data_IF_456617552031
#
_entry.id   IF_456617552031
#
_cell.length_a   1.000
_cell.length_b   1.000
_cell.length_c   1.000
_cell.angle_alpha   90.00
_cell.angle_beta   90.00
_cell.angle_gamma   90.00
#
_symmetry.space_group_name_H-M   'P 1'
#
loop_
_entity.id
_entity.type
_entity.pdbx_description
1 polymer ?
#
# COMPACT_ATOMS: atom_id res chain seq x y z
N UNK A 1 -33.00 -2.00 -9.47
CA UNK A 1 -32.84 -0.49 -9.13
C UNK A 1 -32.25 0.14 -8.23
N UNK A 2 -31.43 0.34 -7.84
CA UNK A 2 -30.44 1.04 -6.59
C UNK A 2 -31.63 2.38 -6.07
N UNK A 3 -31.54 2.56 -4.46
CA UNK A 3 -32.42 3.15 -4.34
C UNK A 3 -31.56 4.12 -3.91
N UNK A 4 -32.53 5.92 -4.48
CA UNK A 4 -31.45 6.98 -4.55
C UNK A 4 -30.88 7.29 -3.39
N UNK A 5 -30.68 6.66 -2.36
CA UNK A 5 -30.08 6.97 -1.05
C UNK A 5 -28.38 5.84 -1.36
N UNK A 6 -28.53 4.96 -2.16
CA UNK A 6 -27.41 3.95 -2.36
C UNK A 6 -26.71 4.96 -3.81
N UNK A 7 -27.29 4.98 -4.66
CA UNK A 7 -26.42 6.15 -5.35
C UNK A 7 -25.49 7.43 -5.06
N UNK A 8 -25.96 8.00 -4.16
CA UNK A 8 -25.65 9.41 -3.45
C UNK A 8 -24.42 8.72 -2.54
N UNK A 9 -24.92 8.07 -2.18
CA UNK A 9 -23.42 7.01 -0.91
C UNK A 9 -22.51 6.67 -1.53
N UNK A 10 -22.65 6.01 -2.79
CA UNK A 10 -21.26 5.37 -3.67
C UNK A 10 -20.71 6.19 -4.42
N UNK A 11 -21.62 7.43 -4.72
CA UNK A 11 -20.50 8.55 -5.73
C UNK A 11 -20.01 9.51 -4.51
N UNK A 12 -20.50 9.70 -3.29
CA UNK A 12 -19.10 10.42 -2.29
C UNK A 12 -18.38 9.60 -1.60
N UNK A 13 -18.70 8.57 -1.63
CA UNK A 13 -17.51 7.11 -1.25
C UNK A 13 -16.47 7.27 -2.50
N UNK A 14 -16.74 7.43 -3.56
CA UNK A 14 -16.52 7.34 -5.00
C UNK A 14 -15.10 8.84 -4.88
N UNK A 15 -15.91 9.76 -4.75
CA UNK A 15 -15.29 10.83 -4.70
C UNK A 15 -14.05 11.15 -3.39
N UNK A 16 -14.70 10.51 -2.32
CA UNK A 16 -13.73 10.41 -1.18
C UNK A 16 -12.26 9.84 -1.38
N UNK A 17 -12.59 8.67 -1.97
CA UNK A 17 -11.73 7.51 -2.09
C UNK A 17 -10.35 8.65 -3.17
N UNK A 18 -10.91 8.74 -4.32
CA UNK A 18 -10.32 9.41 -5.74
C UNK A 18 -9.25 10.67 -4.65
N UNK A 19 -9.92 11.38 -3.96
CA UNK A 19 -9.21 12.34 -3.46
C UNK A 19 -8.25 11.79 -2.00
N UNK A 20 -8.44 10.91 -1.61
CA UNK A 20 -7.62 10.20 -0.88
C UNK A 20 -6.45 9.33 -1.30
N UNK A 21 -6.53 8.78 -2.89
CA UNK A 21 -5.83 8.16 -3.56
C UNK A 21 -4.87 9.98 -4.75
N UNK A 22 -5.40 10.82 -4.76
CA UNK A 22 -4.45 11.63 -5.28
C UNK A 22 -3.33 12.12 -4.25
N UNK A 23 -4.52 12.47 -2.58
CA UNK A 23 -3.39 13.09 -1.42
C UNK A 23 -2.22 11.95 -1.53
N UNK A 24 -2.27 10.74 -1.36
CA UNK A 24 -1.53 9.31 -1.02
C UNK A 24 -0.04 9.57 -2.10
N UNK A 25 -0.60 10.00 -3.50
CA UNK A 25 0.34 10.13 -4.38
C UNK A 25 0.74 8.75 -4.59
N UNK A 26 1.96 8.73 -5.22
CA UNK A 26 2.72 7.15 -5.75
C UNK A 26 3.86 7.38 -5.23
N UNK A 27 4.94 6.39 -5.28
CA UNK A 27 5.32 6.28 -4.91
C UNK A 27 6.48 5.16 -6.20
N UNK A 28 7.16 5.99 -7.13
CA UNK A 28 8.10 5.09 -7.84
C UNK A 28 9.65 4.79 -7.87
N UNK A 29 9.77 3.51 -8.07
CA UNK A 29 10.05 2.71 -8.05
C UNK A 29 11.41 2.52 -9.18
N UNK A 30 12.70 2.72 -9.53
CA UNK A 30 13.43 2.57 -10.31
C UNK A 30 14.02 1.10 -9.88
N UNK A 31 14.31 -0.06 -11.38
CA UNK A 31 14.88 -1.37 -11.34
C UNK A 31 15.65 -1.33 -12.30
N UNK A 32 16.97 -2.16 -11.75
CA UNK A 32 17.89 -2.36 -12.65
C UNK A 32 18.43 -3.79 -12.47
N UNK A 33 19.57 -4.10 -13.82
CA UNK A 33 19.62 -5.47 -13.50
C UNK A 33 20.18 -6.19 -14.65
N UNK A 34 20.80 -7.16 -14.96
CA UNK A 34 20.75 -7.79 -16.53
C UNK A 34 19.58 -8.32 -16.66
N UNK A 35 19.36 -8.96 -17.52
CA UNK A 35 18.44 -10.12 -18.22
C UNK A 35 18.17 -11.17 -17.14
N UNK A 36 17.03 -11.54 -16.76
CA UNK A 36 16.42 -13.14 -16.10
C UNK A 36 17.07 -12.94 -14.78
N UNK A 37 17.71 -11.70 -14.32
CA UNK A 37 17.78 -11.41 -12.85
C UNK A 37 16.80 -11.56 -11.64
N UNK A 38 15.43 -11.53 -12.25
CA UNK A 38 14.26 -11.63 -11.42
C UNK A 38 13.75 -10.25 -11.48
N UNK A 39 13.60 -9.10 -11.65
CA UNK A 39 13.40 -7.83 -11.21
C UNK A 39 12.11 -8.29 -11.33
N UNK A 40 10.66 -8.84 -12.69
CA UNK A 40 9.43 -8.76 -12.50
C UNK A 40 9.17 -9.34 -11.39
N UNK A 41 9.65 -10.77 -11.42
CA UNK A 41 9.27 -12.03 -9.89
C UNK A 41 9.81 -10.87 -8.54
N UNK A 42 10.63 -10.52 -8.44
CA UNK A 42 10.68 -9.55 -7.41
C UNK A 42 9.18 -8.45 -6.66
N UNK A 43 9.28 -7.77 -7.81
CA UNK A 43 8.34 -6.72 -7.69
C UNK A 43 6.78 -6.82 -7.80
N UNK A 44 6.56 -8.05 -8.68
CA UNK A 44 5.44 -9.25 -8.22
C UNK A 44 5.31 -9.48 -6.65
N UNK A 45 6.30 -10.04 -6.39
CA UNK A 45 6.21 -11.15 -4.62
C UNK A 45 5.89 -9.28 -3.84
N UNK A 46 6.90 -8.27 -4.09
CA UNK A 46 6.70 -7.38 -3.12
C UNK A 46 5.21 -6.73 -2.76
N UNK A 47 4.72 -6.46 -5.22
CA UNK A 47 3.55 -5.27 -4.81
C UNK A 47 2.47 -5.75 -5.52
N UNK A 48 2.53 -7.31 -5.70
CA UNK A 48 1.42 -8.06 -6.55
C UNK A 48 0.81 -7.97 -7.81
N UNK A 49 1.05 -8.80 -8.48
CA UNK A 49 0.84 -8.88 -9.91
C UNK A 49 -0.45 -8.02 -10.38
N UNK A 50 -0.33 -7.29 -11.22
CA UNK A 50 0.37 -7.44 -12.80
C UNK A 50 1.13 -5.43 -12.60
N UNK A 51 2.22 -5.59 -12.46
CA UNK A 51 2.79 -4.60 -12.94
C UNK A 51 3.97 -4.69 -13.75
N UNK A 52 4.12 -6.16 -13.89
CA UNK A 52 5.59 -6.77 -14.76
C UNK A 52 5.00 -7.49 -15.99
N UNK A 53 3.61 -7.60 -15.86
CA UNK A 53 3.74 -9.13 -16.77
C UNK A 53 2.84 -8.76 -18.26
N UNK A 54 2.32 -7.24 -18.35
CA UNK A 54 2.17 -7.13 -19.58
C UNK A 54 2.01 -5.65 -20.45
N UNK A 55 2.55 -5.43 -21.62
CA UNK A 55 2.31 -4.47 -22.50
C UNK A 55 1.01 -3.65 -22.35
N UNK A 56 0.40 -2.92 -21.66
CA UNK A 56 -0.84 -3.02 -21.26
C UNK A 56 -0.93 -1.73 -20.43
N UNK A 57 -0.44 -0.47 -20.64
CA UNK A 57 -0.44 0.82 -20.13
C UNK A 57 0.37 1.50 -21.24
N UNK A 58 -0.41 2.48 -21.30
CA UNK A 58 0.96 3.70 -22.44
C UNK A 58 1.60 3.91 -21.81
N UNK A 59 2.87 3.58 -22.26
CA UNK A 59 4.54 4.09 -22.17
C UNK A 59 3.95 5.64 -21.63
N UNK A 60 4.03 6.32 -20.46
CA UNK A 60 3.66 7.62 -19.74
C UNK A 60 5.33 8.55 -20.68
N UNK A 61 6.15 7.72 -20.68
CA UNK A 61 7.34 8.42 -21.20
C UNK A 61 8.36 8.03 -22.17
N UNK A 62 8.34 8.24 -22.95
CA UNK A 62 9.09 7.07 -24.11
C UNK A 62 10.68 8.15 -24.76
N UNK A 63 11.71 7.71 -23.13
CA UNK A 63 12.80 7.83 -23.99
C UNK A 63 13.22 6.64 -24.55
N UNK A 64 14.00 6.35 -25.15
CA UNK A 64 14.67 5.16 -26.16
C UNK A 64 14.43 4.16 -25.22
N UNK A 65 15.09 4.24 -24.00
CA UNK A 65 15.39 2.80 -23.07
C UNK A 65 14.71 2.94 -21.68
N UNK A 66 13.76 4.00 -21.46
CA UNK A 66 13.42 4.15 -19.81
C UNK A 66 11.67 4.07 -20.17
N UNK A 67 11.38 3.31 -19.01
CA UNK A 67 9.91 2.70 -18.99
C UNK A 67 9.04 2.74 -17.81
N UNK A 68 8.06 3.85 -17.69
CA UNK A 68 7.34 4.06 -16.28
C UNK A 68 6.49 3.25 -16.37
N UNK A 69 6.08 2.22 -15.79
CA UNK A 69 4.64 1.63 -15.63
C UNK A 69 3.81 2.44 -14.32
N UNK A 70 2.98 2.93 -14.43
CA UNK A 70 1.68 2.96 -13.09
C UNK A 70 0.76 2.19 -13.22
N UNK A 71 0.71 2.00 -11.95
CA UNK A 71 -0.85 1.31 -11.07
C UNK A 71 -0.39 1.76 -9.98
N UNK A 72 -1.88 2.40 -9.56
CA UNK A 72 -2.11 2.99 -8.65
C UNK A 72 -1.82 3.95 -8.05
N UNK A 73 -0.60 3.05 -6.97
CA UNK A 73 -0.19 4.38 -5.95
C UNK A 73 1.12 3.74 -6.10
N UNK A 74 1.51 2.84 -7.26
CA UNK A 74 2.97 2.44 -7.48
C UNK A 74 3.26 2.65 -9.17
N UNK A 75 4.79 3.65 -9.02
CA UNK A 75 5.32 3.50 -10.71
C UNK A 75 6.64 2.44 -9.89
N UNK A 76 6.80 2.13 -11.34
CA UNK A 76 7.94 1.23 -11.88
C UNK A 76 8.78 1.49 -12.99
N UNK A 77 9.87 2.71 -12.51
CA UNK A 77 10.82 2.71 -13.59
C UNK A 77 11.49 1.59 -13.86
N UNK A 78 11.08 0.90 -15.07
CA UNK A 78 12.51 -0.37 -15.73
C UNK A 78 13.19 0.32 -17.14
N UNK A 79 14.41 0.15 -17.39
CA UNK A 79 15.18 0.21 -18.08
C UNK A 79 15.47 -0.90 -19.38
N UNK A 80 14.85 -0.84 -20.52
CA UNK A 80 14.59 -2.03 -21.34
C UNK A 80 16.84 -1.76 -21.91
N UNK A 81 17.77 -2.09 -21.20
CA UNK A 81 19.14 -1.61 -21.27
C UNK A 81 20.30 -2.30 -20.82
N UNK A 82 20.44 -2.90 -20.05
CA UNK A 82 21.35 -3.96 -19.67
C UNK A 82 21.99 -4.80 -20.06
N UNK A 83 21.22 -5.61 -21.09
CA UNK A 83 21.36 -6.91 -22.05
C UNK A 83 21.51 -7.10 -23.01
N UNK A 84 22.09 -5.74 -23.55
CA UNK A 84 22.53 -5.54 -24.97
C UNK A 84 23.66 -4.87 -25.35
N UNK A 85 24.91 -5.36 -25.16
CA UNK A 85 26.46 -4.79 -25.32
C UNK A 85 26.35 -3.59 -25.89
N UNK A 86 26.04 -2.37 -25.14
CA UNK A 86 25.57 -1.24 -25.64
C UNK A 86 25.94 0.13 -24.62
N UNK A 87 26.51 1.17 -24.51
CA UNK A 87 27.02 1.59 -24.04
C UNK A 87 26.46 2.30 -22.83
N UNK A 88 26.57 1.76 -21.50
CA UNK A 88 26.34 2.10 -20.29
C UNK A 88 26.26 3.48 -19.84
N UNK A 89 27.22 4.15 -20.52
CA UNK A 89 27.37 6.02 -20.83
C UNK A 89 25.71 6.96 -21.23
N UNK A 90 25.39 5.77 -22.32
CA UNK A 90 24.51 6.86 -23.10
C UNK A 90 23.03 6.59 -21.96
N UNK A 91 23.04 5.05 -21.63
CA UNK A 91 21.64 4.73 -20.16
C UNK A 91 22.26 6.00 -19.47
N UNK A 92 23.31 5.90 -18.40
CA UNK A 92 23.36 6.40 -17.63
C UNK A 92 23.17 8.54 -17.91
N UNK A 93 23.34 8.77 -18.96
CA UNK A 93 23.06 10.28 -19.60
C UNK A 93 21.77 10.12 -19.77
N UNK A 94 21.14 9.80 -20.34
CA UNK A 94 19.35 9.14 -20.55
C UNK A 94 18.45 9.53 -19.20
N UNK A 95 19.30 8.04 -18.37
CA UNK A 95 18.99 8.34 -16.93
C UNK A 95 19.43 9.88 -15.90
N UNK A 96 20.24 10.24 -16.40
CA UNK A 96 20.55 11.27 -15.67
C UNK A 96 19.77 12.94 -15.76
N UNK A 97 19.42 12.70 -17.39
CA UNK A 97 18.73 13.96 -17.90
C UNK A 97 16.84 13.28 -17.52
N UNK A 98 16.87 12.25 -17.34
CA UNK A 98 15.26 12.01 -16.98
C UNK A 98 15.14 12.24 -15.17
N UNK A 99 15.96 12.04 -14.46
CA UNK A 99 15.83 12.40 -12.86
C UNK A 99 16.01 13.56 -12.86
N UNK A 100 17.20 14.56 -13.49
CA UNK A 100 17.32 16.05 -13.48
C UNK A 100 15.54 16.61 -13.97
N UNK A 101 15.13 16.30 -14.62
CA UNK A 101 13.81 16.59 -14.93
C UNK A 101 12.81 16.41 -13.96
N UNK A 102 12.72 15.80 -13.41
CA UNK A 102 12.08 14.67 -12.10
C UNK A 102 11.87 15.49 -11.33
N UNK A 103 13.35 16.11 -10.75
CA UNK A 103 13.80 16.93 -9.59
C UNK A 103 13.12 18.01 -9.65
N UNK A 104 12.75 18.54 -10.35
CA UNK A 104 11.24 19.97 -10.22
C UNK A 104 10.12 19.13 -10.04
N UNK A 105 9.66 18.40 -10.48
CA UNK A 105 8.06 18.08 -10.24
C UNK A 105 7.43 17.71 -9.07
N UNK A 106 6.58 17.96 -8.66
CA UNK A 106 6.04 17.26 -7.51
C UNK A 106 6.72 15.88 -6.50
N UNK A 107 6.84 15.58 -5.33
CA UNK A 107 7.00 14.59 -4.87
C UNK A 107 6.54 13.13 -5.23
N UNK A 108 5.26 12.79 -5.37
CA UNK A 108 4.74 12.21 -5.92
C UNK A 108 4.82 11.37 -7.69
N UNK A 109 5.57 12.34 -8.09
CA UNK A 109 5.83 12.24 -9.59
C UNK A 109 7.31 11.59 -9.61
N UNK A 110 7.97 12.00 -8.56
CA UNK A 110 9.85 11.70 -8.79
C UNK A 110 10.05 10.46 -8.87
N UNK A 111 11.23 9.59 -9.11
CA UNK A 111 11.92 8.53 -8.34
C UNK A 111 12.19 8.64 -7.55
N UNK A 112 12.26 7.51 -5.99
CA UNK A 112 12.28 7.90 -4.99
C UNK A 112 13.59 6.83 -4.44
N UNK A 113 13.64 5.58 -5.37
CA UNK A 113 14.48 4.58 -4.35
C UNK A 113 15.18 3.50 -6.00
N UNK A 114 16.64 3.47 -5.85
CA UNK A 114 16.58 2.11 -7.13
C UNK A 114 17.09 1.11 -6.71
N UNK A 115 16.42 0.04 -6.87
CA UNK A 115 16.71 -1.64 -6.75
C UNK A 115 17.73 -1.87 -8.37
N UNK A 116 19.13 -2.16 -7.66
CA UNK A 116 20.31 -2.97 -8.04
C UNK A 116 20.18 -4.36 -7.84
N UNK A 117 19.64 -5.58 -9.02
CA UNK A 117 19.18 -7.14 -9.08
C UNK A 117 20.69 -7.62 -9.44
N UNK A 118 21.27 -8.66 -8.90
CA UNK A 118 22.40 -9.37 -9.30
C UNK A 118 21.44 -10.93 -8.71
N UNK A 119 21.92 -11.48 -9.86
CA UNK A 119 21.37 -13.03 -9.59
C UNK A 119 22.60 -13.85 -8.94
N UNK A 120 22.28 -14.30 -7.54
CA UNK A 120 23.15 -15.34 -7.12
C UNK A 120 24.11 -15.82 -7.95
N UNK A 121 23.64 -16.58 -8.87
CA UNK A 121 24.49 -17.90 -10.00
C UNK A 121 25.21 -16.71 -10.81
N UNK A 122 25.52 -15.31 -11.18
CA UNK A 122 25.92 -14.65 -11.97
C UNK A 122 27.40 -14.97 -10.95
N UNK A 123 28.25 -15.51 -11.93
CA UNK A 123 29.56 -16.19 -11.19
C UNK A 123 30.71 -14.37 -11.05
N UNK A 124 30.54 -13.76 -11.30
CA UNK A 124 31.14 -12.15 -11.17
C UNK A 124 30.00 -11.20 -11.41
N UNK A 125 30.46 -10.15 -10.44
CA UNK A 125 29.97 -8.47 -10.40
C UNK A 125 31.02 -7.79 -11.25
N UNK A 126 30.52 -7.15 -12.70
CA UNK A 126 31.42 -6.70 -13.01
C UNK A 126 31.32 -5.03 -12.75
N UNK A 127 32.95 -4.56 -13.40
CA UNK A 127 33.28 -3.14 -12.75
C UNK A 127 32.54 -1.94 -13.67
N UNK A 128 31.62 -2.32 -15.19
CA UNK A 128 30.53 -1.69 -15.39
C UNK A 128 29.44 -1.45 -14.41
N UNK A 129 29.31 -2.30 -13.79
CA UNK A 129 27.99 -2.57 -13.15
C UNK A 129 27.95 -1.53 -11.60
N UNK A 130 29.21 -1.62 -11.62
CA UNK A 130 29.80 -1.24 -10.27
C UNK A 130 29.61 0.37 -10.21
N UNK A 131 29.99 0.50 -11.89
CA UNK A 131 30.31 2.29 -12.26
C UNK A 131 29.02 2.58 -12.57
N UNK A 132 27.98 1.91 -12.65
CA UNK A 132 26.58 2.11 -12.77
C UNK A 132 25.92 2.19 -11.85
N UNK A 133 26.32 1.44 -10.17
CA UNK A 133 25.89 1.70 -9.28
C UNK A 133 25.95 3.51 -8.73
N UNK A 134 27.23 3.81 -8.94
CA UNK A 134 28.08 4.86 -8.35
C UNK A 134 27.12 6.08 -8.79
N UNK A 135 26.76 5.89 -10.26
CA UNK A 135 26.35 6.97 -11.32
C UNK A 135 24.80 7.45 -10.65
N UNK A 136 24.37 5.89 -10.40
CA UNK A 136 22.66 5.95 -9.66
C UNK A 136 22.87 7.06 -8.34
N UNK A 137 24.02 6.79 -7.33
CA UNK A 137 24.32 7.46 -6.37
C UNK A 137 24.35 8.95 -6.33
N UNK A 138 25.59 8.54 -7.30
CA UNK A 138 25.88 10.36 -8.00
C UNK A 138 24.55 11.28 -8.34
N UNK A 139 23.65 10.92 -8.68
CA UNK A 139 22.20 11.31 -8.84
C UNK A 139 21.42 11.81 -8.38
N UNK A 140 22.05 11.24 -6.88
CA UNK A 140 21.17 11.59 -5.38
C UNK A 140 19.51 10.45 -5.35
N UNK A 141 19.95 9.12 -6.11
CA UNK A 141 18.95 8.35 -6.22
C UNK A 141 19.46 7.07 -5.11
N UNK A 142 19.04 6.84 -3.92
CA UNK A 142 19.43 5.87 -3.05
C UNK A 142 19.35 4.18 -3.41
N UNK A 143 20.31 3.65 -3.36
CA UNK A 143 20.43 2.58 -4.19
C UNK A 143 20.57 1.39 -3.11
N UNK A 144 18.89 0.80 -3.28
CA UNK A 144 19.14 -0.82 -2.36
C UNK A 144 19.96 -2.20 -3.33
N UNK A 145 21.04 -2.60 -2.79
CA UNK A 145 21.03 -3.77 -3.15
C UNK A 145 20.54 -5.26 -3.14
N UNK A 146 20.69 -5.84 -4.20
CA UNK A 146 19.77 -6.94 -4.28
C UNK A 146 20.33 -8.17 -4.64
N UNK A 147 20.47 -9.45 -3.96
CA UNK A 147 21.04 -10.60 -4.41
C UNK A 147 19.62 -10.97 -5.05
N UNK A 148 19.17 -11.48 -5.90
CA UNK A 148 17.90 -12.33 -6.34
C UNK A 148 18.21 -13.68 -6.03
N UNK A 149 17.44 -15.02 -6.29
CA UNK A 149 17.27 -16.08 -6.49
C UNK A 149 18.25 -16.85 -6.08
N UNK A 150 18.71 -16.45 -4.65
CA UNK A 150 19.87 -16.81 -3.40
C UNK A 150 19.21 -18.39 -2.45
N UNK A 151 19.53 -19.20 -3.18
CA UNK A 151 19.66 -20.51 -2.77
C UNK A 151 19.57 -20.49 -1.42
N UNK A 152 19.15 -21.25 -0.31
CA UNK A 152 19.45 -21.67 0.79
C UNK A 152 19.23 -23.12 1.32
N UNK A 153 19.82 -23.58 1.99
CA UNK A 153 19.86 -25.00 2.39
C UNK A 153 19.75 -25.04 4.33
N UNK A 154 19.14 -25.47 4.86
CA UNK A 154 18.88 -25.93 6.23
C UNK A 154 18.98 -24.70 7.37
N UNK A 155 18.95 -23.11 6.30
CA UNK A 155 18.83 -21.80 6.94
C UNK A 155 20.41 -21.23 6.32
N UNK A 156 20.73 -22.04 5.63
CA UNK A 156 22.68 -21.40 5.21
C UNK A 156 22.48 -20.99 3.83
N UNK A 157 22.79 -19.87 3.72
CA UNK A 157 23.04 -19.55 2.40
C UNK A 157 23.99 -19.78 1.33
N UNK A 158 23.78 -20.00 0.07
CA UNK A 158 24.74 -21.31 -0.86
C UNK A 158 26.01 -20.83 -0.84
N UNK A 159 27.40 -20.92 -0.32
CA UNK A 159 28.64 -20.11 -0.71
C UNK A 159 29.30 -19.35 -1.75
N UNK A 160 28.75 -19.75 -3.00
CA UNK A 160 28.56 -18.74 -4.11
C UNK A 160 28.00 -17.24 -3.69
N UNK A 161 26.57 -17.47 -3.56
CA UNK A 161 26.07 -15.83 -3.11
C UNK A 161 27.07 -15.50 -2.14
N UNK A 162 27.72 -15.81 -1.17
CA UNK A 162 28.39 -15.29 -0.32
C UNK A 162 29.71 -14.68 -0.58
N UNK A 163 30.27 -15.73 -1.45
CA UNK A 163 31.39 -15.16 -2.32
C UNK A 163 31.13 -14.05 -2.86
N UNK A 164 30.00 -14.18 -3.76
CA UNK A 164 29.25 -12.66 -4.73
C UNK A 164 29.52 -11.61 -3.79
N UNK A 165 28.54 -12.16 -2.97
CA UNK A 165 28.56 -10.79 -2.09
C UNK A 165 29.51 -10.29 -1.22
N UNK A 166 30.29 -10.93 -0.97
CA UNK A 166 31.61 -10.65 -0.38
C UNK A 166 32.35 -9.59 -0.86
N UNK A 167 32.40 -10.14 -2.63
CA UNK A 167 33.39 -9.15 -3.79
C UNK A 167 32.88 -7.85 -3.96
N UNK A 168 31.27 -7.75 -4.54
CA UNK A 168 30.10 -6.70 -3.99
C UNK A 168 31.13 -5.93 -2.65
N UNK A 169 30.66 -6.12 -1.40
CA UNK A 169 31.12 -5.30 -0.22
C UNK A 169 32.66 -4.76 -0.61
N UNK A 170 33.67 -6.01 -1.39
CA UNK A 170 34.82 -5.81 -1.19
C UNK A 170 34.65 -4.01 -1.95
N UNK A 171 33.84 -3.87 -2.94
CA UNK A 171 34.36 -2.56 -3.90
C UNK A 171 33.71 -1.37 -3.37
N UNK A 172 33.30 -1.57 -2.02
CA UNK A 172 32.76 -0.36 -1.32
C UNK A 172 32.25 1.01 -1.66
N UNK A 173 30.61 -0.23 -2.28
CA UNK A 173 29.69 0.44 -3.16
C UNK A 173 28.95 1.78 -2.37
N UNK A 174 28.27 2.86 -2.57
CA UNK A 174 27.49 3.68 -1.68
C UNK A 174 25.95 3.39 -1.76
N UNK A 175 26.14 1.83 -1.19
CA UNK A 175 24.05 1.21 -1.33
C UNK A 175 24.05 1.69 0.16
N UNK A 176 22.43 1.63 -0.46
CA UNK A 176 21.66 1.98 1.23
C UNK A 176 21.94 0.72 2.05
N UNK A 177 22.71 1.81 3.36
CA UNK A 177 22.48 0.60 4.59
C UNK A 177 24.30 -0.02 4.50
N UNK A 178 24.95 0.22 3.31
CA UNK A 178 25.75 -0.74 3.38
C UNK A 178 25.26 -2.27 2.94
N UNK A 179 23.92 -2.52 3.07
CA UNK A 179 24.03 -3.98 3.29
C UNK A 179 23.27 -4.52 1.62
N UNK A 180 23.37 -5.80 1.76
CA UNK A 180 23.69 -6.25 0.39
C UNK A 180 22.34 -7.40 0.60
N UNK A 181 20.79 -6.88 0.17
CA UNK A 181 19.46 -8.05 0.72
C UNK A 181 19.77 -9.34 -0.24
N UNK A 182 19.37 -10.25 0.46
CA UNK A 182 19.21 -11.88 -0.01
C UNK A 182 17.88 -11.81 -0.52
N UNK A 183 17.69 -12.89 -1.25
CA UNK A 183 15.85 -12.90 -1.43
C UNK A 183 15.82 -13.93 -2.91
N UNK A 184 15.07 -14.55 -2.40
CA UNK A 184 14.09 -15.54 -2.72
C UNK A 184 12.79 -15.26 -3.37
N UNK A 185 12.52 -14.84 -4.40
CA UNK A 185 11.09 -13.95 -4.72
C UNK A 185 10.34 -15.17 -4.41
N UNK A 186 10.06 -16.20 -5.33
CA UNK A 186 8.86 -17.15 -5.29
C UNK A 186 9.71 -18.32 -4.61
N UNK A 187 8.59 -19.09 -3.69
CA UNK A 187 8.91 -20.52 -4.17
C UNK A 187 9.58 -21.59 -4.96
N UNK A 188 10.55 -22.18 -4.68
CA UNK A 188 10.37 -23.58 -5.72
C UNK A 188 9.90 -24.98 -5.17
N UNK A 189 9.27 -25.29 -5.21
CA UNK A 189 8.69 -26.88 -4.65
C UNK A 189 9.69 -27.64 -5.27
N UNK A 190 9.89 -27.83 -6.95
CA UNK A 190 10.96 -29.04 -6.95
C UNK A 190 12.42 -29.03 -6.38
N UNK A 191 12.98 -27.79 -6.17
CA UNK A 191 14.27 -27.82 -5.49
C UNK A 191 14.21 -27.48 -3.75
N UNK A 192 12.71 -27.19 -3.40
CA UNK A 192 12.27 -27.11 -1.83
C UNK A 192 12.77 -25.91 -1.44
N UNK A 193 12.99 -24.53 -2.20
CA UNK A 193 13.31 -23.53 -1.83
C UNK A 193 12.14 -22.80 -1.31
N UNK A 194 12.08 -21.95 -0.08
CA UNK A 194 11.04 -21.44 0.52
C UNK A 194 11.50 -19.81 -0.44
N UNK A 195 10.65 -19.00 -0.46
CA UNK A 195 10.47 -17.20 -0.13
C UNK A 195 10.97 -16.79 0.64
N UNK A 196 11.68 -15.94 0.44
CA UNK A 196 12.09 -15.11 1.93
C UNK A 196 12.84 -13.96 1.62
N UNK A 197 13.45 -12.83 2.63
CA UNK A 197 13.88 -11.50 2.35
C UNK A 197 13.39 -10.57 1.75
N UNK A 198 11.69 -10.75 1.43
CA UNK A 198 11.13 -9.57 0.74
C UNK A 198 10.87 -8.54 2.01
N UNK A 199 10.55 -8.83 3.35
CA UNK A 199 10.26 -8.07 4.07
C UNK A 199 12.01 -6.95 4.64
N UNK A 200 13.33 -8.06 4.42
CA UNK A 200 13.98 -6.94 4.91
C UNK A 200 14.82 -5.98 3.35
N UNK A 201 14.05 -6.23 2.56
CA UNK A 201 14.43 -5.44 1.04
C UNK A 201 13.15 -4.00 1.41
N UNK A 202 12.06 -4.47 1.71
CA UNK A 202 10.89 -3.69 1.60
C UNK A 202 11.49 -2.51 2.77
N UNK A 203 11.67 -3.00 3.61
CA UNK A 203 12.00 -1.94 5.58
C UNK A 203 13.30 -1.10 4.71
N UNK A 204 14.48 -1.69 3.69
CA UNK A 204 15.36 -1.23 3.32
C UNK A 204 14.57 0.06 1.73
N UNK A 205 13.81 -0.60 1.39
CA UNK A 205 13.08 0.89 0.81
C UNK A 205 12.21 1.50 1.46
N UNK A 206 11.69 1.29 2.66
CA UNK A 206 11.28 2.42 3.13
C UNK A 206 12.50 3.45 4.07
N UNK A 207 13.33 3.20 4.42
CA UNK A 207 14.72 3.53 4.39
C UNK A 207 14.93 4.66 3.29
N UNK A 208 15.10 4.02 2.56
CA UNK A 208 16.06 4.64 1.34
C UNK A 208 14.97 6.36 0.60
N UNK A 209 13.88 5.66 0.91
CA UNK A 209 12.70 6.47 0.27
C UNK A 209 12.36 7.85 1.24
N UNK A 210 12.12 9.23 0.79
CA UNK A 210 11.41 10.33 1.28
C UNK A 210 10.35 9.76 2.18
N UNK A 211 9.99 10.32 3.41
CA UNK A 211 9.44 10.23 3.79
C UNK A 211 7.68 10.57 3.46
N UNK A 212 7.70 11.32 2.77
CA UNK A 212 6.33 11.96 2.23
C UNK A 212 5.96 10.71 1.36
N UNK A 213 6.68 9.55 0.48
CA UNK A 213 5.70 9.19 0.31
C UNK A 213 5.98 7.39 0.75
N UNK A 214 5.99 7.40 1.95
CA UNK A 214 5.65 6.21 3.10
C UNK A 214 4.43 5.68 2.93
N UNK A 215 3.69 6.72 2.59
CA UNK A 215 2.04 6.17 2.74
C UNK A 215 1.56 5.15 1.37
N UNK A 216 2.32 6.36 0.21
CA UNK A 216 2.26 5.09 -1.14
C UNK A 216 2.88 3.56 -0.84
N UNK A 217 4.08 4.00 -0.34
CA UNK A 217 4.76 2.26 -0.30
C UNK A 217 4.19 1.66 0.10
N UNK A 218 3.73 2.33 1.00
CA UNK A 218 2.60 1.51 2.39
C UNK A 218 1.18 0.97 1.90
N UNK A 219 0.77 1.57 0.46
CA UNK A 219 -0.38 1.31 0.06
C UNK A 219 -0.12 0.35 -1.29
N UNK A 220 0.74 0.55 -1.81
CA UNK A 220 1.55 -0.32 -2.99
C UNK A 220 1.82 -1.69 -2.31
N UNK A 221 2.61 -2.00 -1.68
CA UNK A 221 3.15 -3.32 -1.23
C UNK A 221 2.18 -4.61 -0.84
N UNK A 222 2.14 -5.74 -0.56
CA UNK A 222 1.31 -6.54 -0.33
C UNK A 222 1.37 -7.20 0.80
N UNK A 223 2.75 -7.36 1.31
CA UNK A 223 3.41 -8.29 1.69
C UNK A 223 3.16 -7.67 3.61
N UNK A 224 3.41 -6.34 4.53
CA UNK A 224 2.99 -5.82 4.90
C UNK A 224 1.72 -5.37 5.50
N UNK A 225 0.90 -6.24 6.38
CA UNK A 225 -0.07 -5.78 6.74
C UNK A 225 -0.34 -5.09 8.21
N UNK A 226 1.03 -5.30 8.83
CA UNK A 226 0.81 -4.21 10.26
C UNK A 226 0.95 -2.92 9.61
N UNK A 227 2.05 -3.23 8.40
CA UNK A 227 2.68 -1.41 8.37
C UNK A 227 1.04 -0.64 7.80
N UNK A 228 -0.08 -1.47 7.19
CA UNK A 228 -1.15 -0.97 6.98
C UNK A 228 -2.04 -0.55 7.87
N UNK A 229 -2.23 -1.57 8.77
CA UNK A 229 -2.38 -1.58 9.74
C UNK A 229 -2.27 -0.42 10.62
N UNK A 230 -1.47 -0.64 10.85
CA UNK A 230 -0.75 1.11 11.63
C UNK A 230 -1.29 2.58 11.05
N UNK A 231 -1.07 2.48 9.50
CA UNK A 231 -1.87 3.75 8.94
C UNK A 231 -2.93 4.19 8.82
N UNK A 232 -3.53 2.71 9.33
CA UNK A 232 -5.15 2.99 9.07
C UNK A 232 -5.48 3.57 10.68
N UNK A 233 -4.86 2.72 11.33
CA UNK A 233 -4.92 3.18 12.87
C UNK A 233 -4.98 4.85 13.03
N UNK A 234 -4.27 5.16 12.69
CA UNK A 234 -3.29 7.08 12.20
C UNK A 234 -4.69 7.60 12.40
N UNK A 235 -5.24 6.98 10.56
CA UNK A 235 -6.76 7.84 9.94
C UNK A 235 -7.71 7.50 10.96
N UNK A 236 -7.97 6.64 11.52
CA UNK A 236 -8.91 5.97 12.67
C UNK A 236 -8.97 7.15 13.82
N UNK A 237 -7.61 7.26 14.16
CA UNK A 237 -7.76 8.47 15.50
C UNK A 237 -7.93 9.89 15.26
N UNK A 238 -7.76 9.73 13.88
CA UNK A 238 -7.99 11.41 13.20
C UNK A 238 -8.87 11.56 13.47
N UNK A 239 -9.67 10.58 12.81
CA UNK A 239 -11.78 10.80 12.48
C UNK A 239 -12.03 10.69 13.37
N UNK A 240 -12.07 9.87 15.02
CA UNK A 240 -12.49 9.45 16.23
C UNK A 240 -12.22 11.00 16.68
N UNK A 241 -11.01 11.94 16.94
CA UNK A 241 -11.02 13.11 17.18
C UNK A 241 -12.20 14.03 16.26
N UNK A 242 -12.13 14.07 15.31
CA UNK A 242 -12.77 15.05 14.82
C UNK A 242 -14.68 14.76 14.84
N UNK A 243 -14.79 13.71 14.88
CA UNK A 243 -16.25 13.39 15.56
C UNK A 243 -16.84 13.76 16.82
N UNK A 244 -15.67 13.50 17.69
CA UNK A 244 -15.64 13.88 19.15
C UNK A 244 -15.95 15.19 19.19
N UNK A 245 -15.23 15.97 18.41
CA UNK A 245 -15.40 17.53 18.32
C UNK A 245 -16.49 17.98 17.24
N UNK A 246 -17.03 17.10 16.79
CA UNK A 246 -18.40 17.43 16.21
C UNK A 246 -19.81 16.78 16.60
N UNK A 247 -19.50 15.78 17.79
CA UNK A 247 -20.73 15.70 18.45
C UNK A 247 -20.63 16.25 20.04
N UNK A 248 -19.79 17.33 19.73
CA UNK A 248 -19.99 18.34 21.15
C UNK A 248 -20.72 19.90 20.75
N UNK A 249 -21.01 19.50 19.20
CA UNK A 249 -21.93 20.91 18.59
C UNK A 249 -23.23 20.83 19.34
N UNK A 250 -23.78 21.79 19.60
CA UNK A 250 -25.31 22.12 20.16
C UNK A 250 -26.36 21.60 19.33
N UNK A 251 -25.67 21.70 17.97
CA UNK A 251 -27.08 21.83 17.33
C UNK A 251 -27.50 20.37 17.20
N UNK A 252 -28.72 20.47 17.16
CA UNK A 252 -29.80 18.83 17.26
C UNK A 252 -29.74 18.27 15.79
N UNK A 253 -29.37 17.25 15.48
CA UNK A 253 -29.64 16.59 14.25
C UNK A 253 -28.36 17.30 12.91
N UNK A 254 -27.77 17.85 13.36
CA UNK A 254 -26.48 18.58 12.25
C UNK A 254 -25.24 17.64 12.31
N UNK A 255 -25.56 16.61 13.33
CA UNK A 255 -24.04 15.32 13.30
C UNK A 255 -23.69 14.45 12.57
N UNK A 256 -24.91 14.31 12.09
CA UNK A 256 -25.23 13.31 10.50
C UNK A 256 -24.52 14.25 9.46
N UNK A 257 -24.54 15.37 9.04
CA UNK A 257 -24.44 16.20 7.81
C UNK A 257 -23.11 16.17 8.06
N UNK A 258 -21.55 16.62 9.21
CA UNK A 258 -20.18 16.38 9.83
C UNK A 258 -19.91 14.96 9.94
N UNK A 259 -20.42 14.18 10.13
CA UNK A 259 -19.99 13.08 10.63
C UNK A 259 -20.13 12.48 9.31
N UNK A 260 -20.68 12.13 8.72
CA UNK A 260 -20.46 11.49 7.22
C UNK A 260 -19.51 11.48 6.64
N UNK A 261 -19.31 12.83 6.62
CA UNK A 261 -17.81 13.24 5.49
C UNK A 261 -16.68 12.75 6.68
N UNK A 262 -16.17 12.80 7.59
CA UNK A 262 -15.64 12.59 8.08
C UNK A 262 -15.38 10.55 8.03
N UNK A 263 -16.43 9.93 8.13
CA UNK A 263 -16.43 8.58 8.30
C UNK A 263 -16.56 8.06 6.42
N UNK A 264 -16.77 8.72 6.06
CA UNK A 264 -16.07 8.18 4.47
C UNK A 264 -14.89 8.73 4.31
N UNK A 265 -14.20 10.07 4.14
CA UNK A 265 -13.12 10.19 4.40
C UNK A 265 -11.97 9.03 5.18
N UNK A 266 -12.42 8.87 6.40
CA UNK A 266 -11.34 7.58 7.15
C UNK A 266 -11.61 5.98 6.08
N UNK A 267 -13.26 5.93 5.65
CA UNK A 267 -12.90 4.78 5.15
C UNK A 267 -12.36 4.54 3.37
N UNK A 268 -12.63 5.47 3.12
CA UNK A 268 -12.14 6.00 1.36
C UNK A 268 -10.37 5.76 1.92
N UNK A 269 -9.61 6.54 2.91
CA UNK A 269 -8.15 6.45 3.58
C UNK A 269 -7.69 5.10 3.70
N UNK A 270 -8.64 4.50 4.42
CA UNK A 270 -8.53 3.09 4.64
C UNK A 270 -8.12 2.08 3.85
N UNK A 271 -9.49 1.78 2.84
CA UNK A 271 -9.53 1.41 1.24
C UNK A 271 -8.21 1.52 0.54
N UNK A 272 -7.63 3.07 0.13
CA UNK A 272 -6.35 3.34 -0.41
C UNK A 272 -5.43 2.24 -0.03
N UNK A 273 -5.17 2.41 1.60
CA UNK A 273 -3.75 1.78 1.99
C UNK A 273 -3.99 0.26 1.84
N UNK A 274 -5.07 -0.47 1.99
CA UNK A 274 -5.35 -1.65 1.37
C UNK A 274 -5.00 -2.21 -0.20
N UNK A 275 -4.99 -0.77 -1.13
CA UNK A 275 -5.18 -0.70 -2.41
C UNK A 275 -6.12 -1.71 -2.94
N UNK A 276 -6.90 -1.39 -2.57
CA UNK A 276 -8.64 -1.55 -2.97
C UNK A 276 -9.44 -0.88 -4.08
N UNK A 277 -9.67 -1.38 -4.91
CA UNK A 277 -10.33 -0.59 -6.64
C UNK A 277 -10.93 0.41 -6.02
N UNK A 278 -11.65 1.62 -6.47
CA UNK A 278 -12.87 2.59 -5.89
C UNK A 278 -13.64 1.53 -6.14
N UNK A 279 -14.26 0.75 -7.57
CA UNK A 279 -15.40 0.04 -7.77
C UNK A 279 -15.44 -1.26 -6.40
N UNK A 280 -14.57 -2.03 -6.12
CA UNK A 280 -14.69 -2.95 -5.41
C UNK A 280 -14.56 -2.32 -3.14
N UNK A 281 -14.28 -0.71 -3.12
CA UNK A 281 -14.33 -0.15 -1.93
C UNK A 281 -15.50 0.02 -2.11
N UNK A 282 -16.39 0.61 -3.54
CA UNK A 282 -17.92 1.09 -3.43
C UNK A 282 -18.67 0.16 -2.70
N UNK A 283 -18.80 -0.65 -3.74
CA UNK A 283 -19.30 -1.83 -3.47
C UNK A 283 -19.38 -2.63 -1.73
N UNK A 284 -17.95 -3.17 -1.64
CA UNK A 284 -18.05 -3.62 -0.56
C UNK A 284 -18.50 -2.24 1.04
N UNK A 285 -18.11 -1.77 0.71
CA UNK A 285 -18.39 -0.16 1.70
C UNK A 285 -20.22 -0.11 1.82
N UNK A 286 -20.36 -0.39 0.53
CA UNK A 286 -22.51 -0.23 0.64
C UNK A 286 -22.75 -1.81 1.27
N UNK A 287 -22.11 -2.83 0.84
CA UNK A 287 -22.53 -4.12 1.84
C UNK A 287 -22.24 -3.82 3.01
N UNK A 288 -21.20 -3.11 3.88
CA UNK A 288 -21.12 -3.51 4.96
C UNK A 288 -22.24 -2.10 5.85
N UNK A 289 -22.16 -1.66 4.80
CA UNK A 289 -23.25 -0.56 5.42
C UNK A 289 -24.99 -0.91 5.33
N UNK A 290 -24.90 -1.79 4.43
CA UNK A 290 -26.33 -2.20 4.59
C UNK A 290 -27.38 -2.88 5.50
N UNK A 291 -26.85 -3.14 6.49
CA UNK A 291 -27.17 -2.97 7.96
C UNK A 291 -27.46 -1.86 8.35
N UNK A 292 -27.20 -1.06 7.42
CA UNK A 292 -27.84 0.55 7.92
C UNK A 292 -28.34 1.22 7.16
N UNK A 293 -29.06 0.25 6.08
CA UNK A 293 -30.29 0.25 5.24
C UNK A 293 -31.30 0.67 5.82
N UNK A 294 -32.00 1.49 6.74
CA UNK A 294 -33.24 1.99 6.82
C UNK A 294 -33.38 3.31 7.16
N UNK A 295 -32.10 3.83 6.99
CA UNK A 295 -31.61 5.16 6.66
C UNK A 295 -30.79 5.83 6.39
N UNK A 296 -30.39 6.38 5.80
CA UNK A 296 -29.35 7.59 5.53
C UNK A 296 -29.68 8.61 6.84
N UNK A 297 -30.46 8.83 7.83
CA UNK A 297 -31.08 9.88 8.69
C UNK A 297 -30.73 8.98 10.21
N UNK A 298 -30.55 7.56 10.46
CA UNK A 298 -30.54 6.87 11.79
C UNK A 298 -29.48 6.54 11.64
N UNK A 299 -28.10 6.43 11.70
CA UNK A 299 -26.70 6.21 12.20
C UNK A 299 -26.68 6.63 13.68
N UNK A 300 -27.51 7.55 14.28
CA UNK A 300 -27.50 7.58 15.56
C UNK A 300 -28.73 6.99 16.57
N UNK A 301 -29.67 6.85 15.53
CA UNK A 301 -30.67 6.51 16.05
C UNK A 301 -31.07 5.17 16.51
N UNK A 302 -30.84 4.11 15.49
CA UNK A 302 -30.43 2.57 16.00
C UNK A 302 -29.64 1.83 16.33
N UNK A 303 -28.68 3.10 16.08
CA UNK A 303 -27.40 2.46 17.00
C UNK A 303 -26.80 2.65 18.23
N UNK A 304 -27.69 3.63 18.89
CA UNK A 304 -27.57 3.86 20.23
C UNK A 304 -28.62 2.76 20.78
N UNK A 305 -29.72 2.05 19.94
CA UNK A 305 -30.25 1.02 21.11
C UNK A 305 -28.77 -0.54 21.70
N UNK A 306 -27.79 -0.27 20.49
CA UNK A 306 -26.94 -1.40 21.09
C UNK A 306 -26.18 -0.51 22.29
N UNK A 307 -26.47 0.56 22.74
CA UNK A 307 -25.52 1.00 24.57
C UNK A 307 -26.52 0.34 25.53
N UNK A 308 -26.05 -0.06 26.57
CA UNK A 308 -27.15 -0.59 27.50
C UNK A 308 -27.18 0.85 28.38
N UNK A 309 -28.72 0.93 28.66
CA UNK A 309 -29.11 2.34 29.19
C UNK A 309 -29.20 3.65 28.42
N UNK A 310 -29.01 3.59 27.18
CA UNK A 310 -29.39 4.71 26.31
C UNK A 310 -30.72 4.94 25.66
N UNK A 311 -31.80 4.19 26.39
CA UNK A 311 -33.11 3.85 25.91
C UNK A 311 -33.96 5.32 26.66
N UNK A 312 -33.46 6.03 28.09
CA UNK A 312 -34.22 6.34 28.86
C UNK A 312 -33.62 7.61 29.67
N UNK A 313 -32.26 8.10 29.45
CA UNK A 313 -31.88 9.05 30.76
C UNK A 313 -30.23 9.75 29.82
N UNK A 314 -30.75 10.96 29.74
CA UNK A 314 -29.80 12.28 29.93
C UNK A 314 -29.32 12.89 28.45
N UNK A 315 -30.08 13.38 27.79
CA UNK A 315 -29.99 15.17 26.74
C UNK A 315 -28.43 15.89 27.15
N UNK A 316 -27.58 15.95 27.98
CA UNK A 316 -26.86 16.14 28.99
C UNK A 316 -25.34 16.96 28.53
N UNK A 317 -24.82 15.48 28.14
CA UNK A 317 -23.70 15.37 28.23
C UNK A 317 -22.92 14.32 27.46
N UNK A 318 -23.34 13.72 26.49
CA UNK A 318 -22.87 12.27 26.61
C UNK A 318 -22.82 12.28 24.63
N UNK A 319 -22.84 13.13 23.85
CA UNK A 319 -22.86 13.10 22.61
C UNK A 319 -21.22 12.84 21.71
N UNK A 320 -20.25 13.73 22.41
CA UNK A 320 -18.72 13.57 21.99
C UNK A 320 -18.45 12.18 22.10
N UNK A 321 -18.51 11.63 23.27
CA UNK A 321 -18.09 10.02 23.93
C UNK A 321 -18.88 8.98 22.62
N UNK A 322 -19.68 9.09 22.35
CA UNK A 322 -20.96 8.22 22.04
C UNK A 322 -20.18 8.39 20.14
N UNK A 323 -20.26 9.69 19.56
CA UNK A 323 -19.61 9.72 18.37
C UNK A 323 -18.40 9.46 18.07
N UNK A 324 -17.31 9.54 19.08
CA UNK A 324 -15.73 9.13 18.92
C UNK A 324 -15.97 7.31 18.80
N UNK A 325 -16.96 6.73 20.02
CA UNK A 325 -16.91 5.16 19.85
C UNK A 325 -17.31 4.51 18.63
N UNK A 326 -18.15 5.08 18.06
CA UNK A 326 -18.86 4.54 17.10
C UNK A 326 -17.77 4.69 15.76
N UNK A 327 -17.55 6.09 15.74
CA UNK A 327 -16.52 6.71 14.16
C UNK A 327 -15.30 5.70 14.78
N UNK A 328 -14.98 5.29 15.85
CA UNK A 328 -13.73 4.15 16.19
C UNK A 328 -14.14 2.56 15.86
N UNK A 329 -15.45 2.06 16.07
CA UNK A 329 -15.73 1.01 15.93
C UNK A 329 -16.00 0.65 14.14
N UNK A 330 -16.70 1.75 13.86
CA UNK A 330 -16.48 1.68 12.31
C UNK A 330 -15.13 1.39 11.56
N UNK A 331 -14.63 2.29 11.88
CA UNK A 331 -12.98 1.82 11.64
C UNK A 331 -11.98 0.61 11.47
N UNK A 332 -12.40 0.22 12.59
CA UNK A 332 -12.08 -1.33 13.35
C UNK A 332 -12.32 -2.19 11.81
N UNK A 333 -13.76 -2.19 12.47
CA UNK A 333 -14.94 -2.91 11.44
C UNK A 333 -14.47 -2.68 9.85
N UNK A 334 -14.27 -1.70 9.57
CA UNK A 334 -13.88 -1.14 8.27
C UNK A 334 -12.51 -1.94 7.74
N UNK A 335 -11.07 -1.60 8.37
CA UNK A 335 -9.94 -2.24 8.74
C UNK A 335 -10.09 -4.01 8.41
N UNK A 336 -10.52 -4.52 9.29
CA UNK A 336 -10.91 -5.95 8.88
C UNK A 336 -12.03 -6.55 7.73
N UNK A 337 -13.04 -5.66 7.13
CA UNK A 337 -12.91 -5.82 6.02
C UNK A 337 -12.09 -5.74 4.75
N UNK A 338 -11.26 -4.49 4.83
CA UNK A 338 -9.93 -4.07 3.98
C UNK A 338 -9.03 -5.30 3.34
N UNK A 339 -8.77 -5.61 5.01
CA UNK A 339 -7.46 -6.74 5.07
C UNK A 339 -7.75 -8.07 4.36
N UNK A 340 -9.29 -8.43 4.59
CA UNK A 340 -10.02 -9.74 4.02
C UNK A 340 -10.08 -9.42 2.74
N UNK A 341 -10.19 -8.42 2.16
CA UNK A 341 -10.36 -8.04 0.90
C UNK A 341 -9.08 -8.16 0.22
N UNK A 342 -7.73 -7.08 0.80
CA UNK A 342 -6.92 -7.27 0.00
C UNK A 342 -6.13 -8.73 0.02
N UNK A 343 -6.09 -9.95 0.90
CA UNK A 343 -6.23 -11.10 1.32
C UNK A 343 -6.79 -11.80 0.06
N UNK A 344 -7.94 -11.41 -0.59
CA UNK A 344 -8.61 -11.87 -1.55
C UNK A 344 -9.80 -12.99 -1.09
N UNK A 345 -9.61 -13.00 0.37
CA UNK A 345 -10.70 -14.06 1.13
C UNK A 345 -12.55 -14.11 1.09
N UNK A 346 -12.48 -12.49 0.75
CA UNK A 346 -14.18 -12.08 0.29
C UNK A 346 -14.44 -12.27 -1.20
N UNK A 347 -14.18 -12.88 -2.08
CA UNK A 347 -14.39 -13.60 -3.93
C UNK A 347 -16.08 -14.42 -2.83
N UNK A 348 -17.17 -14.32 -3.85
CA UNK A 348 -17.67 -15.57 -4.25
C UNK A 348 -17.58 -16.50 -5.63
N UNK A 349 -18.03 -16.84 -5.72
CA UNK A 349 -18.20 -17.37 -7.18
C UNK A 349 -18.09 -17.13 -8.20
N UNK A 350 -17.73 -17.00 -9.03
CA UNK A 350 -17.71 -16.39 -10.62
C UNK A 350 -16.80 -14.93 -10.22
N UNK A 351 -15.91 -14.21 -8.91
CA UNK A 351 -14.80 -13.37 -9.12
C UNK A 351 -15.89 -12.05 -8.88
N UNK A 352 -17.45 -11.90 -7.93
CA UNK A 352 -18.05 -10.76 -7.51
C UNK A 352 -17.74 -10.97 -6.11
N UNK A 353 -18.27 -10.09 -5.16
CA UNK A 353 -17.69 -9.79 -4.00
C UNK A 353 -19.09 -10.58 -3.09
N UNK A 354 -18.77 -11.31 -2.09
CA UNK A 354 -19.85 -11.69 -1.58
C UNK A 354 -20.21 -10.68 0.05
N UNK A 355 -21.17 -10.22 -0.49
CA UNK A 355 -21.96 -8.73 0.24
C UNK A 355 -22.04 -9.32 1.47
N UNK A 356 -22.82 -10.36 2.05
CA UNK A 356 -23.35 -10.97 2.84
C UNK A 356 -22.03 -11.27 4.01
N UNK A 357 -21.36 -11.62 3.33
CA UNK A 357 -19.83 -11.95 4.30
C UNK A 357 -19.31 -11.04 4.60
N UNK A 358 -19.37 -9.70 3.42
CA UNK A 358 -18.59 -8.46 4.07
C UNK A 358 -19.52 -7.95 4.98
N UNK A 359 -20.90 -8.23 5.10
CA UNK A 359 -21.97 -7.35 5.69
C UNK A 359 -22.03 -8.07 7.18
N UNK A 360 -21.58 -8.95 7.35
CA UNK A 360 -21.20 -10.45 8.49
C UNK A 360 -20.06 -9.85 9.55
N UNK A 361 -19.15 -9.73 8.66
CA UNK A 361 -17.68 -9.68 8.85
C UNK A 361 -17.55 -8.05 10.01
N UNK A 362 -18.29 -7.26 8.91
CA UNK A 362 -18.22 -5.97 9.43
C UNK A 362 -18.97 -6.14 10.45
N UNK A 363 -19.98 -6.26 10.90
CA UNK A 363 -21.24 -6.30 11.67
C UNK A 363 -20.47 -6.80 13.07
N UNK A 364 -20.05 -7.92 12.79
CA UNK A 364 -19.72 -8.51 14.27
C UNK A 364 -18.45 -8.01 14.61
N UNK A 365 -17.49 -7.11 14.10
CA UNK A 365 -16.43 -6.54 14.27
C UNK A 365 -16.66 -5.45 15.05
N UNK A 366 -17.74 -4.96 14.07
CA UNK A 366 -18.05 -3.06 14.82
C UNK A 366 -18.72 -3.09 16.32
N UNK A 367 -19.86 -4.73 16.58
CA UNK A 367 -20.91 -4.85 17.72
C UNK A 367 -19.48 -5.33 18.93
N UNK A 368 -18.38 -5.86 18.68
CA UNK A 368 -17.20 -6.58 19.65
C UNK A 368 -16.49 -4.90 19.79
N UNK A 369 -15.88 -3.67 18.95
CA UNK A 369 -15.29 -3.13 19.14
C UNK A 369 -16.50 -1.87 20.00
N UNK A 370 -17.62 -1.79 19.65
CA UNK A 370 -18.75 -0.67 20.19
C UNK A 370 -18.82 -1.48 21.49
N UNK A 371 -18.62 -2.46 22.27
CA UNK A 371 -19.38 -2.70 23.58
C UNK A 371 -17.89 -2.89 23.99
N UNK A 372 -16.85 -2.98 23.46
CA UNK A 372 -15.16 -2.99 24.85
C UNK A 372 -14.67 -1.43 25.12
N UNK A 373 -15.21 -0.19 24.01
CA UNK A 373 -14.99 1.16 24.72
C UNK A 373 -15.99 1.92 25.70
N UNK A 374 -17.00 0.86 25.95
CA UNK A 374 -18.54 1.37 26.30
C UNK A 374 -18.54 1.38 28.20
N UNK A 375 -17.22 0.48 28.71
CA UNK A 375 -16.79 0.06 29.98
C UNK A 375 -16.07 1.19 30.36
N UNK A 376 -16.59 2.21 31.59
CA UNK A 376 -15.33 3.28 31.71
C UNK A 376 -14.47 2.56 32.52
N UNK A 377 -13.04 3.33 32.00
CA UNK A 377 -11.68 2.82 33.18
C UNK A 377 -11.54 3.93 33.92
#
# INVERSE_FOLDING_TARGET
MAKPTDAWFGQAFGKAWKDKAEEIGRFNLAIFGKTGVGKSTLVNAIFGEEIAATGIGEPVTRAAHLYLHQSGTLGVLDTRGLEVGKDNATLIAELDDYLHGMRRRPLPEQVHVAWYCVRAGDRRFEPSEADFVRALHAMGLPVVMVLTQVPTSRGKVHPDAEALAASIAAMDLPIQDGLIHYTMAKADEFTGQAAYGLQGLLDATFRGAPSGVAHAITAAQQIDFDRKRERAEGAIKVATGAAAAAGASPIPFSDAAILVPIQLGMMASIAVTYGISVERSTAASMAATAAATTAGRSVVGNLLKFVPGAGTAVAGTINATIASTFTYAIGQAWVRVCERLARGDLRAVGGTLDSDRIHRLFMDEFKAQATRKSLPR
#
